data_IF_355609098931
#
_entry.id   IF_355609098931
#
_cell.length_a   1.000
_cell.length_b   1.000
_cell.length_c   1.000
_cell.angle_alpha   90.00
_cell.angle_beta   90.00
_cell.angle_gamma   90.00
#
_symmetry.space_group_name_H-M   'P 1'
#
loop_
_entity.id
_entity.type
_entity.pdbx_description
1 polymer ?
#
# COMPACT_ATOMS: atom_id res chain seq x y z
N UNK A 1 -8.83 8.63 7.05
CA UNK A 1 -7.51 9.61 7.50
C UNK A 1 -7.21 9.45 8.98
N UNK A 2 -8.11 9.79 9.84
CA UNK A 2 -7.88 9.76 11.51
C UNK A 2 -6.92 8.83 11.88
N UNK A 3 -8.33 7.30 11.42
CA UNK A 3 -7.54 6.17 12.41
C UNK A 3 -6.18 5.81 11.35
N UNK A 4 -5.80 5.90 10.46
CA UNK A 4 -4.21 5.73 9.42
C UNK A 4 -3.60 6.35 10.68
N UNK A 5 -3.30 7.70 10.58
CA UNK A 5 -2.45 8.75 11.29
C UNK A 5 -2.55 8.33 12.72
N UNK A 6 -3.26 7.61 13.93
CA UNK A 6 -3.48 6.97 15.03
C UNK A 6 -2.66 5.78 14.89
N UNK A 7 -2.87 5.26 13.92
CA UNK A 7 -2.37 3.38 13.58
C UNK A 7 -0.62 3.94 13.23
N UNK A 8 -0.42 4.49 12.52
CA UNK A 8 0.81 5.44 12.14
C UNK A 8 1.54 5.46 13.34
N UNK A 9 1.27 6.34 14.10
CA UNK A 9 1.77 6.72 15.49
C UNK A 9 2.08 5.71 16.36
N UNK A 10 0.76 4.92 16.64
CA UNK A 10 0.91 3.49 16.98
C UNK A 10 2.52 2.79 16.93
N UNK A 11 2.40 2.70 15.70
CA UNK A 11 3.41 1.49 15.04
C UNK A 11 5.23 2.40 14.76
N UNK A 12 4.78 3.78 14.93
CA UNK A 12 6.12 4.24 15.18
C UNK A 12 6.77 3.87 16.19
N UNK A 13 5.89 4.54 17.29
CA UNK A 13 6.17 4.34 18.76
C UNK A 13 6.84 3.19 19.20
N UNK A 14 6.74 2.07 18.65
CA UNK A 14 6.72 0.79 19.10
C UNK A 14 8.03 0.18 18.00
N UNK A 15 8.14 1.00 17.20
CA UNK A 15 9.74 0.85 16.14
C UNK A 15 10.52 1.83 16.74
N UNK A 16 10.52 2.89 17.31
CA UNK A 16 11.18 3.45 17.64
C UNK A 16 10.89 4.29 19.16
N UNK A 17 10.06 5.39 18.98
CA UNK A 17 10.12 6.06 20.78
C UNK A 17 9.05 7.04 20.19
N UNK A 18 8.57 7.56 21.27
CA UNK A 18 7.41 8.39 21.58
C UNK A 18 7.80 9.66 20.43
N UNK A 19 8.74 10.11 20.66
CA UNK A 19 9.24 11.84 20.21
C UNK A 19 9.08 11.14 18.23
N UNK A 20 9.54 10.41 17.52
CA UNK A 20 9.27 9.84 16.31
C UNK A 20 8.13 9.21 15.99
N UNK A 21 7.04 8.91 16.95
CA UNK A 21 5.48 8.64 16.75
C UNK A 21 5.12 9.90 16.69
N UNK A 22 5.67 11.23 17.43
CA UNK A 22 4.46 12.28 17.57
C UNK A 22 5.23 13.45 16.10
N UNK A 23 6.08 13.30 15.77
CA UNK A 23 6.70 13.53 14.17
C UNK A 23 6.06 13.19 13.01
N UNK A 24 6.16 11.26 13.30
CA UNK A 24 5.39 10.41 12.25
C UNK A 24 3.81 11.17 12.38
N UNK A 25 3.07 11.27 13.63
CA UNK A 25 1.73 11.25 13.08
C UNK A 25 1.54 12.77 12.82
N UNK A 26 2.36 14.03 12.98
CA UNK A 26 2.67 15.74 12.74
C UNK A 26 2.30 15.27 11.27
N UNK A 27 3.43 15.06 10.99
CA UNK A 27 3.74 14.73 8.86
C UNK A 27 2.40 14.49 8.61
N UNK A 28 1.90 13.07 8.62
CA UNK A 28 1.08 12.19 8.22
C UNK A 28 -0.54 13.57 8.25
N UNK A 29 -0.95 14.28 9.31
CA UNK A 29 -1.63 15.21 9.72
C UNK A 29 -1.95 16.00 8.91
N UNK A 30 -0.75 16.89 8.59
CA UNK A 30 -1.13 17.68 7.63
C UNK A 30 -0.10 17.80 6.27
N UNK A 31 -0.22 16.14 5.36
CA UNK A 31 0.15 15.87 4.65
C UNK A 31 -1.49 16.40 3.63
N UNK A 32 -1.04 17.19 2.37
CA UNK A 32 -1.80 17.51 1.78
C UNK A 32 -2.92 16.55 0.89
N UNK A 33 -2.10 15.49 0.36
CA UNK A 33 -2.98 13.89 -0.30
C UNK A 33 -3.58 13.23 0.99
N UNK A 34 -2.59 13.62 1.70
CA UNK A 34 -3.57 12.43 3.12
C UNK A 34 -4.68 13.08 3.53
N UNK A 35 -4.53 14.38 3.60
CA UNK A 35 -6.18 15.19 4.09
C UNK A 35 -7.32 15.09 2.91
N UNK A 36 -6.90 15.68 1.82
CA UNK A 36 -8.05 15.44 0.63
C UNK A 36 -8.06 13.40 0.19
N UNK A 37 -7.47 12.99 0.67
CA UNK A 37 -8.29 11.71 0.40
C UNK A 37 -8.99 11.12 1.72
N UNK A 38 -8.74 11.81 2.59
CA UNK A 38 -9.31 11.64 3.52
C UNK A 38 -11.11 12.24 3.82
N UNK A 39 -11.23 13.28 2.66
CA UNK A 39 -12.50 13.58 2.47
C UNK A 39 -13.22 13.28 1.39
N UNK A 40 -12.85 12.41 0.59
CA UNK A 40 -13.47 11.94 -0.47
C UNK A 40 -13.85 10.61 -0.05
N UNK A 41 -14.79 10.23 -0.29
CA UNK A 41 -15.76 8.86 -0.08
C UNK A 41 -15.37 7.90 -1.22
N UNK A 42 -14.04 7.62 -1.51
CA UNK A 42 -13.30 6.71 -2.20
C UNK A 42 -12.19 5.75 -1.41
N UNK A 43 -11.89 4.57 -1.71
CA UNK A 43 -10.79 3.52 -1.14
C UNK A 43 -9.79 3.76 -0.84
N UNK A 44 -8.82 5.12 -1.04
CA UNK A 44 -7.43 5.60 -0.60
C UNK A 44 -7.03 5.83 0.53
N UNK A 45 -8.18 6.52 1.77
CA UNK A 45 -8.41 6.32 2.95
C UNK A 45 -7.78 4.70 3.80
N UNK A 46 -8.69 4.12 3.57
CA UNK A 46 -8.88 2.68 3.84
C UNK A 46 -7.46 1.73 3.04
N UNK A 47 -7.40 2.40 1.99
CA UNK A 47 -5.77 1.50 1.50
C UNK A 47 -4.53 1.73 2.61
N UNK A 48 -4.29 3.28 2.73
CA UNK A 48 -3.51 3.84 3.70
C UNK A 48 -3.14 3.05 5.07
N UNK A 49 -4.94 2.91 5.78
CA UNK A 49 -4.93 2.53 7.07
C UNK A 49 -4.55 0.44 6.98
N UNK A 50 -5.12 0.08 5.75
CA UNK A 50 -5.05 -1.30 5.70
C UNK A 50 -3.38 -1.47 5.38
N UNK A 51 -2.90 -0.69 5.02
CA UNK A 51 -1.35 -1.16 4.86
C UNK A 51 -0.44 -0.68 5.70
N UNK A 52 -0.53 0.04 6.82
CA UNK A 52 -0.19 0.13 7.93
C UNK A 52 -0.36 -1.11 9.05
N UNK A 53 -1.74 -1.40 8.59
CA UNK A 53 -1.96 -2.82 10.03
C UNK A 53 -1.60 -3.54 9.09
N UNK A 54 -0.86 -3.92 8.27
CA UNK A 54 -0.23 -5.39 7.65
C UNK A 54 0.83 -5.12 8.07
N UNK A 55 1.88 -3.76 7.63
CA UNK A 55 2.98 -3.64 8.23
C UNK A 55 3.01 -3.97 10.08
N UNK A 56 1.98 -3.36 10.48
CA UNK A 56 2.72 -4.05 12.10
C UNK A 56 1.85 -5.40 12.37
N UNK A 57 1.32 -6.42 11.66
CA UNK A 57 1.30 -7.15 11.37
C UNK A 57 2.05 -8.40 10.71
N UNK A 58 2.96 -8.06 10.34
CA UNK A 58 4.61 -8.45 9.69
C UNK A 58 5.02 -8.13 10.52
N UNK A 59 5.47 -6.86 11.25
CA UNK A 59 6.73 -6.55 11.94
C UNK A 59 6.18 -7.86 13.90
N UNK A 60 4.71 -7.59 13.98
CA UNK A 60 4.50 -8.71 15.24
C UNK A 60 5.39 -9.93 14.87
N UNK A 61 4.79 -10.47 13.80
CA UNK A 61 5.24 -11.69 13.57
C UNK A 61 7.02 -11.83 13.16
N UNK A 62 7.57 -11.19 12.56
CA UNK A 62 8.87 -10.90 12.74
C UNK A 62 9.73 -11.35 14.23
N UNK A 63 8.48 -10.90 15.22
CA UNK A 63 9.62 -10.60 16.98
C UNK A 63 8.69 -11.80 16.91
N UNK A 64 7.65 -12.60 16.80
CA UNK A 64 7.11 -14.00 17.35
C UNK A 64 6.76 -15.01 16.34
N UNK A 65 7.64 -15.29 15.39
CA UNK A 65 7.43 -15.98 14.00
C UNK A 65 7.03 -17.68 14.15
N UNK A 66 6.77 -17.87 15.60
CA UNK A 66 5.92 -19.16 15.88
C UNK A 66 4.86 -19.15 16.06
N UNK A 67 4.06 -17.49 16.26
CA UNK A 67 2.90 -17.00 16.50
C UNK A 67 1.86 -16.86 15.22
N UNK A 68 1.64 -18.13 14.50
CA UNK A 68 0.86 -17.82 13.25
C UNK A 68 -0.33 -16.71 13.34
N UNK A 69 -0.77 -16.25 14.60
CA UNK A 69 -1.63 -15.52 14.32
C UNK A 69 -1.69 -14.22 13.72
N UNK A 70 -0.25 -14.09 13.81
CA UNK A 70 0.06 -12.62 13.05
C UNK A 70 0.33 -12.78 11.82
N UNK A 71 0.45 -13.86 11.16
CA UNK A 71 0.80 -14.16 9.87
C UNK A 71 -0.48 -14.48 8.60
N UNK A 72 -1.33 -14.96 9.47
CA UNK A 72 -2.79 -15.54 9.23
C UNK A 72 -3.50 -13.81 8.99
N UNK A 73 -3.15 -13.22 10.36
CA UNK A 73 -3.91 -11.59 10.10
C UNK A 73 -2.97 -10.61 9.07
N UNK A 74 -2.04 -11.01 8.86
CA UNK A 74 -1.03 -9.95 7.82
C UNK A 74 -1.58 -10.75 6.23
N UNK A 75 -1.59 -11.83 6.06
CA UNK A 75 -2.89 -12.28 4.69
C UNK A 75 -3.46 -11.53 4.64
N UNK A 76 -4.74 -11.74 5.62
CA UNK A 76 -5.99 -11.19 5.33
C UNK A 76 -6.29 -9.67 5.72
N UNK A 77 -5.39 -8.72 6.03
CA UNK A 77 -5.51 -7.54 6.09
C UNK A 77 -4.65 -6.95 4.46
N UNK A 78 -3.10 -7.86 3.77
CA UNK A 78 -3.32 -7.56 2.85
C UNK A 78 -4.11 -7.88 1.64
N UNK A 79 -4.72 -8.72 1.80
CA UNK A 79 -5.80 -9.61 0.55
C UNK A 79 -7.28 -8.53 0.66
N UNK A 80 -7.19 -7.73 1.30
CA UNK A 80 -8.42 -7.05 1.98
C UNK A 80 -7.88 -5.70 1.69
N UNK A 81 -6.85 -5.44 1.54
CA UNK A 81 -6.26 -4.11 1.04
C UNK A 81 -6.00 -4.11 -0.46
N UNK A 82 -5.61 -5.43 -1.32
CA UNK A 82 -5.52 -5.55 -2.49
C UNK A 82 -6.80 -5.87 -3.47
N UNK A 83 -7.95 -6.30 -2.37
CA UNK A 83 -9.20 -5.85 -2.94
C UNK A 83 -9.56 -4.05 -2.86
N UNK A 84 -8.82 -3.33 -2.23
CA UNK A 84 -9.73 -2.03 -1.89
C UNK A 84 -8.94 -1.38 -3.01
N UNK A 85 -6.99 -1.50 -3.29
CA UNK A 85 -6.81 -0.94 -4.08
C UNK A 85 -5.20 -1.78 -5.00
N UNK A 86 -5.42 -2.10 -6.09
CA UNK A 86 -3.85 -2.84 -6.88
C UNK A 86 -2.76 -2.48 -6.93
N UNK A 87 -2.68 -0.90 -6.24
CA UNK A 87 -1.36 -0.16 -5.47
C UNK A 87 -1.04 -0.89 -4.51
N UNK A 88 -2.01 -1.39 -3.58
CA UNK A 88 -1.30 -2.37 -2.41
C UNK A 88 0.23 -3.27 -2.51
N UNK A 89 0.02 -3.38 -4.15
CA UNK A 89 1.10 -4.14 -4.81
C UNK A 89 2.78 -3.47 -4.36
N UNK A 90 2.41 -2.25 -4.21
CA UNK A 90 3.96 -1.60 -3.61
C UNK A 90 4.20 -1.93 -2.18
N UNK A 91 3.08 -2.04 -1.40
CA UNK A 91 3.34 -2.27 -0.07
C UNK A 91 3.72 -3.88 0.32
N UNK A 92 3.47 -4.51 -0.59
CA UNK A 92 3.89 -5.91 -0.59
C UNK A 92 5.27 -6.00 -0.97
N UNK A 93 5.35 -4.97 -2.17
CA UNK A 93 7.40 -5.26 -2.70
C UNK A 93 8.27 -4.71 -1.51
N UNK A 94 7.54 -3.39 -0.71
CA UNK A 94 8.36 -3.04 0.75
C UNK A 94 8.50 -4.48 1.67
N UNK A 95 7.24 -4.82 1.69
CA UNK A 95 7.11 -5.88 2.93
C UNK A 95 8.41 -7.09 2.79
N UNK A 96 8.66 -7.84 1.00
CA UNK A 96 9.56 -8.09 0.83
C UNK A 96 10.72 -7.89 0.89
N UNK A 97 11.18 -6.57 0.56
CA UNK A 97 12.04 -5.89 0.48
C UNK A 97 12.65 -5.52 1.92
N UNK A 98 11.74 -5.59 3.29
CA UNK A 98 12.16 -5.31 4.52
C UNK A 98 12.33 -6.87 4.85
N UNK A 99 12.09 -7.80 4.17
CA UNK A 99 12.14 -9.30 4.88
C UNK A 99 13.68 -9.84 4.20
N UNK A 100 13.86 -9.72 3.06
CA UNK A 100 15.43 -9.50 2.07
C UNK A 100 16.82 -9.15 3.08
N UNK A 101 15.74 -7.76 3.24
CA UNK A 101 17.07 -6.76 3.59
C UNK A 101 17.45 -7.65 5.47
N UNK A 102 16.62 -7.88 6.17
CA UNK A 102 16.25 -8.78 7.42
C UNK A 102 17.65 -10.12 7.70
N UNK A 103 17.05 -10.63 6.34
CA UNK A 103 17.30 -12.03 5.94
C UNK A 103 19.03 -12.34 5.51
N UNK A 104 19.62 -11.00 4.73
CA UNK A 104 20.92 -10.62 4.80
C UNK A 104 22.13 -10.26 5.58
N UNK A 105 21.23 -10.33 6.80
CA UNK A 105 21.76 -9.75 8.25
C UNK A 105 22.20 -11.10 8.84
N UNK A 106 23.55 -10.97 9.03
CA UNK A 106 24.51 -12.63 9.90
C UNK A 106 23.67 -13.19 10.91
N UNK A 107 23.01 -12.65 11.40
CA UNK A 107 22.23 -13.01 12.87
C UNK A 107 20.79 -13.41 12.45
N UNK A 108 20.64 -13.05 10.95
CA UNK A 108 18.95 -12.79 10.78
C UNK A 108 18.48 -14.57 10.79
N UNK A 109 17.68 -14.80 11.45
CA UNK A 109 16.74 -16.50 10.96
C UNK A 109 16.01 -16.03 9.57
N UNK A 110 16.58 -17.13 8.48
CA UNK A 110 16.30 -16.61 7.26
C UNK A 110 14.87 -17.14 6.71
N UNK A 111 14.43 -16.11 7.47
CA UNK A 111 12.19 -16.13 7.57
C UNK A 111 11.98 -15.85 6.10
N UNK A 112 12.58 -15.70 4.72
CA UNK A 112 12.14 -16.00 3.58
C UNK A 112 12.29 -17.95 3.42
N UNK A 113 13.14 -18.37 4.10
CA UNK A 113 13.06 -19.96 4.02
C UNK A 113 11.90 -20.45 4.77
N UNK A 114 11.14 -19.65 5.56
CA UNK A 114 9.83 -20.47 6.59
C UNK A 114 8.64 -20.52 5.83
N UNK A 115 8.23 -21.73 5.49
CA UNK A 115 7.36 -22.39 4.27
C UNK A 115 5.93 -21.45 5.01
N UNK A 116 5.79 -21.26 6.03
CA UNK A 116 4.72 -20.35 6.27
C UNK A 116 4.31 -19.01 5.76
N UNK A 117 5.73 -18.12 5.24
CA UNK A 117 6.04 -17.19 4.58
C UNK A 117 5.09 -17.10 3.41
N UNK A 118 5.84 -18.71 3.09
CA UNK A 118 5.50 -18.44 0.96
C UNK A 118 3.30 -19.43 1.28
N UNK A 119 3.12 -19.76 2.16
CA UNK A 119 1.55 -20.33 2.36
C UNK A 119 0.96 -18.75 2.54
N UNK A 120 1.72 -18.14 3.64
CA UNK A 120 0.32 -16.57 3.23
C UNK A 120 0.51 -15.84 1.80
N UNK A 121 1.81 -15.72 1.50
CA UNK A 121 1.67 -15.11 0.03
C UNK A 121 0.93 -16.05 -1.42
N UNK A 122 0.78 -17.28 -1.10
CA UNK A 122 -0.10 -17.83 -1.81
C UNK A 122 -1.37 -17.87 -1.70
N UNK A 123 -1.61 -17.41 -0.19
CA UNK A 123 -3.01 -17.36 -0.22
C UNK A 123 -3.22 -16.25 -0.21
N UNK A 124 -2.84 -14.64 -0.28
CA UNK A 124 -2.95 -13.68 -0.33
C UNK A 124 -3.03 -13.84 -2.59
N UNK A 125 -2.04 -14.18 -3.28
CA UNK A 125 -2.43 -14.46 -4.52
C UNK A 125 -3.42 -14.99 -5.40
N UNK A 126 -3.66 -16.56 -4.29
CA UNK A 126 -4.56 -17.35 -4.37
C UNK A 126 -5.83 -16.91 -4.51
N UNK A 127 -6.17 -15.63 -3.29
CA UNK A 127 -7.57 -14.82 -2.85
C UNK A 127 -7.64 -13.96 -4.41
N UNK A 128 -6.57 -13.62 -4.55
CA UNK A 128 -6.56 -12.36 -5.62
C UNK A 128 -7.12 -12.55 -7.28
N UNK A 129 -7.09 -14.04 -7.90
CA UNK A 129 -7.03 -14.45 -8.68
C UNK A 129 -8.11 -14.07 -9.52
N UNK A 130 -9.40 -13.99 -9.07
CA UNK A 130 -10.69 -13.61 -9.65
C UNK A 130 -10.50 -12.06 -10.49
N UNK A 131 -9.48 -11.30 -9.59
CA UNK A 131 -9.43 -9.77 -10.10
C UNK A 131 -8.13 -9.88 -11.17
N UNK A 132 -7.53 -10.95 -11.13
CA UNK A 132 -6.18 -11.20 -12.12
C UNK A 132 -7.10 -11.49 -14.13
N UNK A 133 -8.30 -12.57 -13.43
CA UNK A 133 -8.60 -12.90 -14.75
C UNK A 133 -9.73 -11.84 -15.35
N UNK A 134 -10.02 -11.05 -14.12
CA UNK A 134 -10.79 -9.53 -14.66
C UNK A 134 -9.98 -8.98 -15.83
N UNK A 135 -9.02 -8.81 -15.09
CA UNK A 135 -8.17 -7.95 -15.63
C UNK A 135 -7.45 -8.22 -17.10
N UNK A 136 -7.52 -9.80 -17.16
CA UNK A 136 -7.15 -10.06 -18.75
C UNK A 136 -8.42 -10.27 -19.40
N UNK A 137 -9.21 -10.24 -18.78
CA UNK A 137 -10.41 -10.07 -19.96
C UNK A 137 -10.62 -8.55 -20.21
N UNK A 138 -10.29 -7.49 -19.22
CA UNK A 138 -10.44 -6.41 -19.80
C UNK A 138 -9.51 -5.52 -20.98
N UNK A 139 -8.12 -5.86 -20.78
CA UNK A 139 -7.03 -5.86 -21.87
C UNK A 139 -7.21 -6.60 -22.77
N UNK A 140 -7.70 -7.63 -22.96
CA UNK A 140 -8.12 -8.59 -24.35
C UNK A 140 -9.04 -7.70 -24.75
N UNK A 141 -10.57 -7.04 -24.17
CA UNK A 141 -11.44 -6.47 -24.91
C UNK A 141 -10.84 -5.06 -25.29
N UNK A 142 -10.02 -4.48 -24.72
CA UNK A 142 -9.79 -3.25 -24.47
C UNK A 142 -9.57 -2.26 -26.13
N UNK A 143 -9.29 -3.22 -27.37
CA UNK A 143 -9.63 -2.25 -28.44
C UNK A 143 -10.72 -2.13 -28.58
N UNK A 144 -12.24 -3.22 -28.37
CA UNK A 144 -13.30 -3.25 -28.47
C UNK A 144 -14.09 -1.97 -27.64
N UNK A 145 -13.49 -1.47 -26.37
CA UNK A 145 -14.04 -0.21 -25.29
C UNK A 145 -13.23 0.70 -25.91
N UNK A 146 -12.27 0.75 -26.52
CA UNK A 146 -11.82 2.30 -26.98
C UNK A 146 -12.33 2.45 -28.21
N UNK A 147 -13.29 1.86 -29.26
CA UNK A 147 -13.73 2.12 -30.06
C UNK A 147 -15.26 2.21 -29.63
N UNK A 148 -15.80 1.57 -28.66
CA UNK A 148 -17.11 2.21 -27.85
C UNK A 148 -17.14 3.43 -27.42
N UNK A 149 -15.94 4.20 -27.21
CA UNK A 149 -15.39 5.35 -26.39
C UNK A 149 -15.35 5.00 -25.00
N UNK A 150 -15.56 3.91 -24.45
CA UNK A 150 -16.00 3.68 -22.81
C UNK A 150 -13.77 3.85 -21.99
N UNK A 151 -13.34 3.89 -23.17
CA UNK A 151 -11.61 4.01 -23.01
C UNK A 151 -10.91 4.77 -23.54
N UNK A 152 -9.88 5.31 -23.59
CA UNK A 152 -8.87 6.33 -24.12
C UNK A 152 -9.45 7.82 -24.21
N UNK A 153 -10.23 8.39 -23.60
CA UNK A 153 -10.60 9.67 -23.50
C UNK A 153 -9.40 10.39 -22.71
N UNK A 154 -8.36 9.96 -21.89
CA UNK A 154 -7.64 10.35 -20.95
C UNK A 154 -6.50 10.62 -22.04
N UNK A 155 -6.13 12.16 -22.08
CA UNK A 155 -5.00 12.57 -23.22
C UNK A 155 -3.19 11.54 -22.34
N UNK A 156 -2.48 11.50 -23.77
CA UNK A 156 -1.48 10.48 -23.17
C UNK A 156 -0.12 10.83 -22.26
N UNK A 157 0.14 10.07 -21.46
CA UNK A 157 1.07 10.87 -20.64
C UNK A 157 2.29 11.51 -20.94
N UNK A 158 2.52 13.39 -20.90
CA UNK A 158 3.97 13.46 -21.58
C UNK A 158 5.33 13.44 -20.34
N UNK A 159 6.14 14.00 -20.49
CA UNK A 159 7.55 14.46 -19.62
C UNK A 159 7.18 15.76 -18.38
N UNK A 160 6.36 16.10 -18.91
CA UNK A 160 5.80 17.58 -18.67
C UNK A 160 5.17 17.41 -17.43
N UNK A 161 4.39 15.98 -16.88
CA UNK A 161 3.33 15.68 -16.47
C UNK A 161 4.48 15.43 -15.03
N UNK A 162 5.40 14.64 -15.11
CA UNK A 162 6.31 14.29 -13.91
C UNK A 162 6.45 15.21 -12.92
N UNK A 163 6.98 16.50 -13.38
CA UNK A 163 6.82 17.67 -12.41
C UNK A 163 5.63 18.40 -12.10
N UNK A 164 4.58 18.37 -13.17
CA UNK A 164 3.54 18.56 -12.48
C UNK A 164 2.72 17.73 -11.18
N UNK A 165 3.28 15.96 -11.23
CA UNK A 165 2.68 15.49 -10.40
C UNK A 165 3.14 16.37 -9.33
N UNK A 166 4.38 16.07 -9.18
CA UNK A 166 4.88 16.49 -7.88
C UNK A 166 5.08 17.63 -7.45
N UNK A 167 4.42 18.47 -8.27
CA UNK A 167 4.24 19.94 -7.31
C UNK A 167 2.56 19.65 -7.00
N UNK A 168 1.46 18.78 -7.85
CA UNK A 168 0.45 18.37 -7.19
C UNK A 168 0.23 17.91 -6.02
N UNK A 169 1.32 16.85 -5.82
CA UNK A 169 1.52 16.24 -4.74
C UNK A 169 2.12 16.79 -3.40
N UNK A 170 2.77 18.07 -3.78
CA UNK A 170 2.97 18.47 -2.47
C UNK A 170 2.18 20.16 -2.29
N UNK A 171 1.71 20.76 -3.63
CA UNK A 171 0.69 21.90 -2.95
C UNK A 171 -0.65 21.07 -3.45
N UNK A 172 -1.30 20.47 -3.13
CA UNK A 172 -2.45 19.23 -3.80
C UNK A 172 -3.52 20.56 -5.05
N UNK A 173 -2.76 21.54 -5.60
CA UNK A 173 -3.25 22.14 -6.90
C UNK A 173 -1.99 21.93 -8.33
N UNK A 174 -3.09 21.55 -9.03
CA UNK A 174 -2.70 21.56 -10.65
C UNK A 174 -1.74 22.82 -11.30
N UNK A 175 -1.12 23.99 -10.71
CA UNK A 175 -0.68 24.86 -11.24
C UNK A 175 -1.37 26.01 -12.45
N UNK A 176 -2.35 25.45 -12.69
CA UNK A 176 -3.15 25.83 -13.50
C UNK A 176 -4.22 27.09 -13.75
N UNK A 177 -4.48 27.24 -11.96
CA UNK A 177 -5.32 28.43 -11.43
C UNK A 177 -4.38 29.49 -11.20
N UNK A 178 -2.94 29.72 -11.39
CA UNK A 178 -2.22 30.57 -10.79
C UNK A 178 -2.52 31.78 -11.77
N UNK A 179 -2.31 33.47 -11.28
CA UNK A 179 -2.45 34.55 -12.41
C UNK A 179 -1.14 34.63 -12.75
#
# INVERSE_FOLDING_TARGET
GVMTVALAMRFTRWLANERAALIAGWLMAIMPMAVRYSQEARMYALMGLLAIAAAMALAKWLKTPDNRRYLALYALVMTLSFYTHYFTIFTLIAHWMVLLALSCRREGERYIKRPAWWLANAAIGMAYIPWLLALFNLLAHIAELRVGGDVGWIPRVSWGDLPAMYWRFLTGHDGSNYP
#
